data_IF_211429992895
#
_entry.id   IF_211429992895
#
_cell.length_a   1.000
_cell.length_b   1.000
_cell.length_c   1.000
_cell.angle_alpha   90.00
_cell.angle_beta   90.00
_cell.angle_gamma   90.00
#
_symmetry.space_group_name_H-M   'P 1'
#
loop_
_entity.id
_entity.type
_entity.pdbx_description
1 polymer ?
#
# COMPACT_ATOMS: atom_id res chain seq x y z
N UNK A 1 -17.93 4.56 35.76
CA UNK A 1 -18.02 3.65 35.36
C UNK A 1 -16.74 2.89 34.49
N UNK A 2 -16.46 1.86 34.76
CA UNK A 2 -15.45 1.49 33.84
C UNK A 2 -16.22 0.84 32.73
N UNK A 3 -15.80 1.38 31.57
CA UNK A 3 -16.12 1.03 30.45
C UNK A 3 -14.99 -0.31 29.97
N UNK A 4 -15.88 -1.31 29.71
CA UNK A 4 -15.68 -2.38 29.73
C UNK A 4 -14.55 -2.37 28.26
N UNK A 5 -13.04 -2.56 28.65
CA UNK A 5 -11.77 -2.92 27.73
C UNK A 5 -12.20 -3.92 26.42
N UNK A 6 -12.82 -3.35 25.84
CA UNK A 6 -13.32 -4.46 24.55
C UNK A 6 -11.85 -4.53 23.48
N UNK A 7 -11.42 -6.02 23.56
CA UNK A 7 -10.16 -6.25 23.22
C UNK A 7 -9.33 -5.22 22.31
N UNK A 8 -7.98 -5.15 22.70
CA UNK A 8 -7.09 -3.76 21.69
C UNK A 8 -7.29 -4.28 20.20
N UNK A 9 -8.46 -3.95 19.46
CA UNK A 9 -8.00 -3.85 17.74
C UNK A 9 -6.60 -3.72 17.20
N UNK A 10 -6.27 -5.14 16.81
CA UNK A 10 -5.03 -4.73 16.45
C UNK A 10 -4.36 -3.68 15.35
N UNK A 11 -3.67 -2.90 15.92
CA UNK A 11 -3.11 -1.76 15.25
C UNK A 11 -2.61 -2.15 13.65
N UNK A 12 -2.27 -3.58 13.69
CA UNK A 12 -1.68 -3.98 12.30
C UNK A 12 -2.40 -4.14 11.00
N UNK A 13 -3.93 -4.65 11.33
CA UNK A 13 -4.68 -4.50 10.32
C UNK A 13 -4.51 -3.35 9.55
N UNK A 14 -4.88 -2.22 9.40
CA UNK A 14 -4.65 -1.15 8.55
C UNK A 14 -3.55 -0.97 7.73
N UNK A 15 -2.22 -1.56 8.45
CA UNK A 15 -1.15 -1.75 7.58
C UNK A 15 -0.93 -3.18 6.48
N UNK A 16 -1.73 -4.19 7.06
CA UNK A 16 -1.78 -5.41 6.44
C UNK A 16 -2.88 -4.52 5.01
N UNK A 17 -3.74 -3.88 5.21
CA UNK A 17 -4.77 -3.36 4.38
C UNK A 17 -4.00 -2.52 2.86
N UNK A 18 -3.03 -1.83 3.64
CA UNK A 18 -2.73 -0.98 2.62
C UNK A 18 -2.03 -1.35 1.50
N UNK A 19 -0.59 -2.95 2.32
CA UNK A 19 -0.05 -3.48 1.69
C UNK A 19 -0.59 -4.47 0.23
N UNK A 20 -2.01 -4.99 0.91
CA UNK A 20 -2.37 -5.74 0.06
C UNK A 20 -3.09 -5.13 -0.94
N UNK A 21 -3.57 -3.97 -1.00
CA UNK A 21 -4.11 -3.21 -1.64
C UNK A 21 -3.01 -2.49 -2.88
N UNK A 22 -1.58 -2.52 -2.61
CA UNK A 22 -0.51 -1.94 -3.25
C UNK A 22 -0.42 -3.22 -4.08
N UNK A 23 0.10 -4.33 -3.46
CA UNK A 23 -0.15 -5.73 -4.29
C UNK A 23 -0.70 -5.88 -5.43
N UNK A 24 -2.30 -5.83 -5.18
CA UNK A 24 -2.95 -5.60 -6.17
C UNK A 24 -2.92 -4.75 -7.02
N UNK A 25 -2.68 -3.33 -6.64
CA UNK A 25 -2.69 -2.11 -7.76
C UNK A 25 -1.48 -2.72 -8.27
N UNK A 26 -0.15 -2.89 -8.19
CA UNK A 26 1.39 -3.22 -8.83
C UNK A 26 0.63 -3.92 -9.71
N UNK A 27 0.09 -5.34 -9.30
CA UNK A 27 -0.58 -6.32 -10.28
C UNK A 27 -1.24 -5.83 -11.66
N UNK A 28 -2.23 -5.21 -11.27
CA UNK A 28 -3.19 -4.76 -12.14
C UNK A 28 -2.47 -3.53 -13.11
N UNK A 29 -1.38 -3.05 -12.47
CA UNK A 29 -0.48 -2.09 -13.49
C UNK A 29 0.54 -2.53 -14.65
N UNK A 30 1.05 -3.83 -13.76
CA UNK A 30 1.79 -4.60 -14.55
C UNK A 30 1.19 -5.29 -15.62
N UNK A 31 -0.18 -5.72 -15.66
CA UNK A 31 -0.68 -6.94 -16.74
C UNK A 31 -1.63 -5.72 -18.07
N UNK A 32 -2.00 -4.30 -17.19
CA UNK A 32 -3.38 -3.62 -17.89
C UNK A 32 -2.45 -2.41 -18.46
N UNK A 33 -1.45 -1.77 -18.09
CA UNK A 33 -1.08 -0.82 -18.50
C UNK A 33 -0.09 -0.75 -19.92
N UNK A 34 0.00 0.25 -20.64
CA UNK A 34 1.06 0.60 -21.80
C UNK A 34 2.07 0.73 -21.93
N UNK A 35 2.85 0.04 -22.20
CA UNK A 35 4.67 -0.11 -21.94
C UNK A 35 4.63 1.78 -21.54
N UNK A 36 4.48 2.36 -22.51
CA UNK A 36 4.90 4.09 -22.83
C UNK A 36 4.54 4.69 -21.51
N UNK A 37 3.04 4.01 -21.09
CA UNK A 37 2.57 5.20 -19.61
C UNK A 37 3.16 3.71 -18.24
N UNK A 38 3.37 2.73 -18.60
CA UNK A 38 3.61 1.88 -17.02
C UNK A 38 3.95 2.56 -15.97
N UNK A 39 5.23 3.42 -16.24
CA UNK A 39 5.70 4.15 -15.25
C UNK A 39 4.83 4.94 -14.82
N UNK A 40 4.38 5.99 -15.50
CA UNK A 40 3.14 6.87 -14.65
C UNK A 40 2.49 6.29 -13.94
N UNK A 41 1.51 5.27 -14.39
CA UNK A 41 0.19 4.45 -13.72
C UNK A 41 1.44 4.10 -12.68
N UNK A 42 2.25 3.24 -12.54
CA UNK A 42 2.96 3.46 -10.86
C UNK A 42 3.23 4.32 -9.96
N UNK A 43 3.47 5.58 -10.87
CA UNK A 43 3.47 6.31 -9.52
C UNK A 43 1.90 6.93 -8.98
N UNK A 44 1.13 7.02 -10.27
CA UNK A 44 -0.41 7.34 -9.59
C UNK A 44 -1.10 6.21 -8.98
N UNK A 45 -1.07 4.93 -8.98
CA UNK A 45 -1.01 3.83 -8.16
C UNK A 45 -0.07 3.76 -6.33
N UNK A 46 1.01 4.66 -6.56
CA UNK A 46 1.44 4.92 -5.46
C UNK A 46 0.52 5.91 -4.45
N UNK A 47 0.53 7.45 -5.03
CA UNK A 47 0.12 8.31 -4.66
C UNK A 47 -1.55 7.77 -3.26
N UNK A 48 -2.05 7.12 -4.73
CA UNK A 48 -3.33 6.06 -4.04
C UNK A 48 -3.33 5.27 -3.33
N UNK A 49 -2.18 4.86 -2.81
CA UNK A 49 -2.06 3.72 -1.74
C UNK A 49 -1.42 5.09 -0.26
N UNK A 50 -0.92 5.67 -0.83
CA UNK A 50 -0.65 6.69 0.23
C UNK A 50 -1.48 7.58 0.96
N UNK A 51 -2.83 8.01 -0.26
CA UNK A 51 -4.45 8.64 0.46
C UNK A 51 -4.69 7.72 0.76
N UNK A 52 -4.91 6.09 0.62
CA UNK A 52 -5.60 4.89 1.52
C UNK A 52 -5.15 4.91 2.63
N UNK A 53 -3.48 4.79 2.98
CA UNK A 53 -2.68 5.03 4.75
C UNK A 53 -3.32 5.59 5.21
N UNK A 54 -3.50 6.77 4.88
CA UNK A 54 -4.49 8.15 5.52
C UNK A 54 -5.84 7.68 5.84
N UNK A 55 -6.43 7.61 4.68
CA UNK A 55 -8.28 7.39 4.68
C UNK A 55 -8.18 5.73 6.26
N UNK A 56 -7.65 4.62 5.77
CA UNK A 56 -7.20 3.67 6.59
C UNK A 56 -7.19 4.28 8.26
N UNK A 57 -6.59 5.09 8.77
CA UNK A 57 -5.98 5.55 9.65
C UNK A 57 -6.87 6.63 10.17
N UNK A 58 -7.51 7.82 9.41
CA UNK A 58 -7.82 8.43 9.77
C UNK A 58 -9.35 7.60 10.38
N UNK A 59 -10.09 6.91 9.71
CA UNK A 59 -11.12 5.95 10.35
C UNK A 59 -10.70 5.15 11.87
N UNK A 60 -9.38 4.84 11.78
CA UNK A 60 -9.55 4.45 13.31
C UNK A 60 -9.51 5.48 14.43
N UNK A 61 -9.35 6.38 14.58
CA UNK A 61 -9.52 7.86 15.42
C UNK A 61 -8.76 7.93 16.46
N UNK A 62 -7.26 7.39 16.59
CA UNK A 62 -6.17 7.21 17.65
C UNK A 62 -5.06 8.06 16.84
N UNK A 63 -4.97 9.09 17.42
CA UNK A 63 -4.10 10.14 17.01
C UNK A 63 -2.41 9.49 17.85
N UNK A 64 -2.10 8.19 18.81
CA UNK A 64 -1.22 7.99 19.07
C UNK A 64 -0.38 6.98 18.02
N UNK A 65 0.73 7.44 17.94
CA UNK A 65 1.78 6.88 16.69
C UNK A 65 0.84 7.10 14.75
N UNK A 66 -0.12 7.56 14.86
CA UNK A 66 -0.90 8.22 13.66
C UNK A 66 0.37 8.22 12.65
N UNK A 67 2.33 8.92 12.80
CA UNK A 67 2.90 9.38 11.49
C UNK A 67 3.49 7.81 11.55
N UNK A 68 3.99 7.16 12.57
CA UNK A 68 4.73 6.12 12.39
C UNK A 68 3.72 4.98 11.58
N UNK A 69 2.68 4.73 11.59
CA UNK A 69 1.80 3.80 10.91
C UNK A 69 1.51 4.42 9.99
N UNK A 70 1.08 5.58 9.43
CA UNK A 70 1.04 5.95 8.25
C UNK A 70 2.62 5.74 7.41
N UNK A 71 3.42 6.01 7.87
CA UNK A 71 4.84 6.27 7.40
C UNK A 71 5.20 4.45 7.16
N UNK A 72 4.97 4.02 8.15
CA UNK A 72 4.79 2.22 7.95
C UNK A 72 4.06 1.85 6.41
N UNK A 73 2.81 2.55 6.63
CA UNK A 73 1.48 2.39 5.52
C UNK A 73 2.40 2.07 4.14
N UNK A 74 2.80 3.35 4.01
CA UNK A 74 3.55 3.93 2.53
C UNK A 74 4.30 3.38 2.32
N UNK A 75 5.84 3.45 3.49
CA UNK A 75 6.89 2.70 2.97
C UNK A 75 6.54 1.10 2.53
N UNK A 76 5.59 0.54 3.39
CA UNK A 76 5.59 -1.15 3.16
C UNK A 76 4.82 -1.10 1.35
N UNK A 77 3.97 0.31 1.07
CA UNK A 77 3.53 0.36 -0.54
C UNK A 77 4.13 0.40 -1.23
N UNK A 78 5.31 0.91 -0.74
CA UNK A 78 6.45 1.74 -1.86
C UNK A 78 7.33 0.62 -2.21
N UNK A 79 7.73 -0.27 -1.29
CA UNK A 79 7.93 -1.25 -1.19
C UNK A 79 7.50 -2.65 -2.10
N UNK A 80 6.00 -2.64 -1.69
CA UNK A 80 5.14 -3.54 -2.11
C UNK A 80 5.46 -3.78 -3.60
N UNK A 81 5.22 -2.09 -4.37
CA UNK A 81 4.81 -2.41 -5.12
C UNK A 81 6.02 -2.03 -6.08
N UNK A 82 7.30 -1.82 -5.57
CA UNK A 82 8.96 -1.51 -6.14
C UNK A 82 9.24 -3.06 -6.41
N UNK A 83 8.62 -3.86 -5.69
CA UNK A 83 9.03 -5.67 -5.92
C UNK A 83 8.73 -5.97 -6.73
N UNK A 84 7.14 -5.79 -7.08
CA UNK A 84 5.98 -6.48 -8.20
C UNK A 84 6.79 -5.51 -9.46
N UNK A 85 7.02 -4.26 -9.72
CA UNK A 85 7.43 -3.26 -10.92
C UNK A 85 8.96 -3.95 -11.25
N UNK A 86 9.55 -4.64 -10.27
CA UNK A 86 11.29 -5.22 -10.74
C UNK A 86 10.91 -6.53 -11.17
N UNK A 87 9.93 -7.17 -10.55
CA UNK A 87 9.83 -8.67 -10.86
C UNK A 87 8.84 -8.30 -12.31
N UNK A 88 8.43 -7.64 -12.78
CA UNK A 88 7.56 -7.17 -14.25
C UNK A 88 9.05 -7.02 -15.40
N UNK A 89 9.51 -5.93 -14.57
CA UNK A 89 11.25 -5.64 -15.56
C UNK A 89 12.45 -6.72 -15.85
N UNK A 90 12.81 -7.66 -14.85
CA UNK A 90 13.33 -8.99 -14.95
C UNK A 90 12.87 -9.77 -15.56
N UNK A 91 11.17 -10.20 -15.56
CA UNK A 91 10.75 -11.35 -16.73
C UNK A 91 10.28 -10.55 -18.24
N UNK A 92 10.58 -9.61 -18.66
CA UNK A 92 10.64 -8.36 -19.82
C UNK A 92 12.01 -8.98 -20.34
N UNK A 93 13.29 -9.02 -19.09
CA UNK A 93 14.24 -9.18 -19.80
C UNK A 93 14.73 -10.81 -20.60
N UNK A 94 13.78 -11.74 -19.85
CA UNK A 94 13.89 -13.48 -20.52
C UNK A 94 12.72 -13.63 -21.46
N UNK A 95 11.87 -12.42 -21.73
CA UNK A 95 10.38 -12.88 -22.91
C UNK A 95 10.97 -11.82 -24.07
N UNK A 96 12.17 -11.93 -24.19
CA UNK A 96 12.31 -11.11 -25.47
C UNK A 96 13.08 -12.34 -26.79
#
# INVERSE_FOLDING_TARGET
>A
MADPVLAPRSPFVGLAVTWAVAAVGAILIGIVAPDALLMTWYAIGFGICVLLSFAVQLLRGETRGFILRVSAGSLGALLVMGIVSAGFGIAALFGA
#
